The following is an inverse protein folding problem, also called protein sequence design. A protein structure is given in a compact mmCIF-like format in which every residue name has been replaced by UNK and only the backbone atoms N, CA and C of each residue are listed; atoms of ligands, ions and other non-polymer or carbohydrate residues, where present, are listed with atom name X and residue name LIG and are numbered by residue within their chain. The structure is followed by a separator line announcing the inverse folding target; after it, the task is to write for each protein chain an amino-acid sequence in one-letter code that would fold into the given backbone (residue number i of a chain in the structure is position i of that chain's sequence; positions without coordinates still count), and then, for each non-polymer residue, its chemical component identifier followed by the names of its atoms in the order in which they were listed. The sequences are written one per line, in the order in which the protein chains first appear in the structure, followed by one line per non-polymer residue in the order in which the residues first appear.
data_IF_114373742361
#
_entry.id   IF_114373742361
#
_cell.length_a   1.000
_cell.length_b   1.000
_cell.length_c   1.000
_cell.angle_alpha   90.00
_cell.angle_beta   90.00
_cell.angle_gamma   90.00
#
_symmetry.space_group_name_H-M   'P 1'
#
loop_
_entity.id
_entity.type
_entity.pdbx_description
1 polymer ?
#
# COMPACT_ATOMS: atom_id res chain seq x y z
N UNK A 1 -23.85 -12.15 13.40
CA UNK A 1 -23.02 -11.81 12.53
C UNK A 1 -22.17 -12.50 12.39
N UNK A 2 -20.89 -13.18 12.18
CA UNK A 2 -19.79 -13.12 11.83
C UNK A 2 -19.00 -12.06 11.65
N UNK A 3 -17.60 -12.13 11.91
CA UNK A 3 -16.96 -10.64 11.73
C UNK A 3 -16.32 -11.06 10.13
N UNK A 4 -16.35 -9.72 9.49
CA UNK A 4 -15.65 -9.88 8.34
C UNK A 4 -14.34 -10.24 7.84
N UNK A 5 -14.14 -11.36 7.39
CA UNK A 5 -13.36 -11.78 6.88
C UNK A 5 -12.60 -11.45 5.51
N UNK A 6 -11.18 -11.69 5.50
CA UNK A 6 -10.54 -12.26 4.13
C UNK A 6 -10.74 -13.56 2.98
N UNK A 7 -10.81 -12.95 1.97
CA UNK A 7 -10.68 -14.38 1.01
C UNK A 7 -10.11 -14.47 0.25
N UNK A 8 -9.07 -15.56 0.17
CA UNK A 8 -8.36 -15.88 -1.19
C UNK A 8 -9.32 -16.41 -2.33
N UNK A 9 -9.61 -15.39 -3.77
CA UNK A 9 -10.34 -15.72 -4.87
C UNK A 9 -9.33 -16.81 -5.51
N UNK A 10 -10.43 -17.63 -6.04
CA UNK A 10 -9.89 -18.91 -6.93
C UNK A 10 -9.86 -18.51 -7.97
N UNK A 11 -8.79 -19.01 -9.07
CA UNK A 11 -8.92 -19.36 -10.39
C UNK A 11 -10.04 -20.82 -10.74
N UNK A 12 -10.50 -21.65 -10.09
CA UNK A 12 -10.93 -23.02 -10.46
C UNK A 12 -12.52 -22.46 -11.51
N UNK A 13 -12.55 -23.40 -12.32
CA UNK A 13 -13.83 -23.12 -13.26
C UNK A 13 -14.96 -22.73 -12.09
N UNK A 14 -16.10 -22.62 -12.33
CA UNK A 14 -16.97 -22.20 -11.42
C UNK A 14 -16.82 -21.64 -10.41
N UNK A 15 -16.08 -21.35 -9.90
CA UNK A 15 -15.61 -20.65 -8.67
C UNK A 15 -16.36 -19.07 -8.80
N UNK A 16 -17.13 -18.79 -7.15
CA UNK A 16 -17.99 -17.60 -7.56
C UNK A 16 -17.49 -17.03 -6.18
N UNK A 17 -17.44 -15.85 -5.89
CA UNK A 17 -17.41 -15.52 -4.58
C UNK A 17 -18.81 -15.21 -4.14
N UNK A 18 -18.61 -15.35 -2.23
CA UNK A 18 -19.36 -16.10 -1.23
C UNK A 18 -20.30 -14.39 -1.74
N UNK A 19 -21.92 -14.42 -1.54
CA UNK A 19 -22.93 -13.32 -1.60
C UNK A 19 -22.21 -12.36 -0.79
N UNK A 20 -22.34 -11.48 -0.95
CA UNK A 20 -22.06 -9.88 -0.04
C UNK A 20 -20.19 -9.79 -0.06
N UNK A 21 -19.56 -10.45 -0.47
CA UNK A 21 -18.19 -10.73 -0.78
C UNK A 21 -18.06 -9.38 -1.82
N UNK A 22 -16.45 -8.63 -1.49
CA UNK A 22 -15.82 -7.29 -2.05
C UNK A 22 -14.90 -7.74 -2.67
N UNK A 23 -14.64 -7.84 -4.26
CA UNK A 23 -13.51 -8.58 -4.66
C UNK A 23 -12.81 -7.40 -5.14
N UNK A 24 -11.45 -7.34 -4.32
CA UNK A 24 -10.60 -5.96 -3.57
C UNK A 24 -9.67 -5.80 -4.40
N UNK A 25 -9.28 -7.05 -5.42
CA UNK A 25 -7.75 -7.11 -6.13
C UNK A 25 -7.38 -6.29 -7.17
N UNK A 26 -6.06 -6.57 -8.05
CA UNK A 26 -6.01 -6.04 -8.92
C UNK A 26 -7.06 -5.52 -10.40
N UNK A 27 -7.04 -4.54 -10.78
CA UNK A 27 -7.96 -3.64 -11.49
C UNK A 27 -9.12 -3.51 -10.74
N UNK A 28 -9.39 -3.51 -9.25
CA UNK A 28 -10.31 -2.43 -8.64
C UNK A 28 -9.81 -1.40 -8.42
N UNK A 29 -10.97 -0.41 -7.67
CA UNK A 29 -10.12 0.73 -7.04
C UNK A 29 -9.27 0.35 -6.13
N UNK A 30 -9.85 -0.71 -5.71
CA UNK A 30 -9.16 -1.00 -4.08
C UNK A 30 -8.07 -1.91 -3.92
N UNK A 31 -7.48 -1.66 -5.29
CA UNK A 31 -6.52 -2.97 -5.90
C UNK A 31 -5.12 -2.13 -5.32
N UNK A 32 -3.93 -3.13 -4.03
CA UNK A 32 -2.68 -2.34 -4.14
C UNK A 32 -1.88 -1.55 -5.49
N UNK A 33 -1.35 -0.59 -5.59
CA UNK A 33 -0.64 0.16 -6.37
C UNK A 33 0.93 -0.06 -6.16
N UNK A 34 1.11 -1.07 -5.28
CA UNK A 34 2.45 -1.33 -4.86
C UNK A 34 2.48 -2.91 -5.48
N UNK A 35 3.17 -2.89 -6.20
CA UNK A 35 3.13 -4.72 -6.83
C UNK A 35 5.05 -5.12 -6.34
N UNK A 36 4.87 -6.64 -5.30
CA UNK A 36 6.20 -7.30 -5.05
C UNK A 36 7.34 -7.03 -6.18
N UNK A 37 8.04 -6.95 -6.17
CA UNK A 37 9.26 -7.47 -7.15
C UNK A 37 9.26 -6.25 -8.10
N UNK A 38 8.33 -4.67 -8.60
CA UNK A 38 8.43 -3.67 -9.12
C UNK A 38 8.36 -2.66 -8.04
N UNK A 39 7.67 -2.60 -6.79
CA UNK A 39 7.61 -1.29 -6.28
C UNK A 39 9.33 -1.47 -5.28
N UNK A 40 9.47 0.21 -5.37
CA UNK A 40 11.01 0.54 -4.91
C UNK A 40 10.94 1.41 -3.84
N UNK A 41 11.85 1.12 -3.13
CA UNK A 41 11.78 1.83 -1.35
C UNK A 41 13.38 2.20 -1.57
N UNK A 42 13.96 3.22 -0.59
CA UNK A 42 14.97 3.96 -0.46
C UNK A 42 15.68 3.46 1.39
N UNK A 43 16.02 3.02 1.33
CA UNK A 43 16.98 3.05 2.75
C UNK A 43 18.28 3.48 2.76
N UNK A 44 18.83 4.79 3.78
CA UNK A 44 17.34 4.86 4.55
C UNK A 44 16.52 5.74 3.91
N UNK A 45 15.19 5.77 4.54
CA UNK A 45 14.15 6.43 4.37
C UNK A 45 14.40 8.44 4.66
N UNK A 46 13.97 9.54 4.29
CA UNK A 46 13.72 10.90 4.67
C UNK A 46 13.98 10.81 6.26
N UNK A 47 12.65 10.44 6.62
CA UNK A 47 11.84 10.43 7.73
C UNK A 47 11.78 9.10 8.26
N UNK A 48 12.11 8.11 7.77
CA UNK A 48 11.80 6.71 8.47
C UNK A 48 12.99 5.93 8.15
N UNK A 49 13.62 5.14 8.30
CA UNK A 49 14.36 3.40 8.35
C UNK A 49 13.76 3.17 6.40
N UNK A 50 12.80 3.53 6.18
CA UNK A 50 12.56 3.00 4.49
C UNK A 50 11.21 4.25 4.42
N UNK A 51 11.73 4.27 3.40
CA UNK A 51 10.25 5.32 2.20
C UNK A 51 10.31 4.86 0.75
N UNK A 52 8.95 4.86 0.04
CA UNK A 52 8.82 4.55 -1.28
C UNK A 52 9.99 5.58 -1.45
N UNK A 53 10.16 5.00 -2.99
CA UNK A 53 11.10 5.32 -3.79
C UNK A 53 10.36 5.28 -5.17
N UNK A 54 9.37 6.56 -5.34
CA UNK A 54 8.75 6.89 -6.48
C UNK A 54 9.14 7.60 -7.74
N UNK A 55 10.82 8.09 -7.85
CA UNK A 55 11.16 8.31 -9.34
C UNK A 55 11.63 7.17 -10.18
N UNK A 56 11.49 7.04 -11.13
CA UNK A 56 11.58 6.18 -12.14
C UNK A 56 13.39 6.16 -12.45
N UNK A 57 13.64 4.89 -13.28
CA UNK A 57 14.75 4.60 -13.71
C UNK A 57 16.09 4.78 -13.00
N UNK A 58 15.67 4.17 -11.34
CA UNK A 58 16.51 3.60 -10.10
C UNK A 58 17.04 1.86 -10.85
N UNK A 59 17.40 0.87 -10.68
CA UNK A 59 18.25 -0.16 -10.49
C UNK A 59 18.41 -0.54 -9.06
N UNK A 60 18.04 -1.93 -8.36
CA UNK A 60 17.99 -2.12 -7.13
C UNK A 60 19.48 -2.63 -7.03
N UNK A 61 20.09 -2.39 -6.18
CA UNK A 61 21.46 -1.92 -5.77
C UNK A 61 22.34 -0.37 -6.27
N UNK A 62 21.42 0.60 -6.49
CA UNK A 62 21.95 1.73 -6.89
C UNK A 62 21.96 2.56 -5.74
N UNK A 63 22.91 2.93 -5.25
CA UNK A 63 23.16 4.06 -4.35
C UNK A 63 23.03 5.47 -4.91
N UNK A 64 22.26 6.40 -4.64
CA UNK A 64 21.25 7.50 -4.85
C UNK A 64 22.03 8.42 -4.29
N UNK A 65 22.13 9.29 -4.39
CA UNK A 65 21.78 10.98 -3.46
C UNK A 65 20.66 11.57 -3.87
N UNK A 66 19.83 12.10 -2.38
CA UNK A 66 18.38 12.40 -2.26
C UNK A 66 18.66 13.96 -1.70
N UNK A 67 18.62 14.81 -2.92
CA UNK A 67 18.69 16.27 -2.25
C UNK A 67 17.49 16.42 -1.59
N UNK A 68 17.63 17.28 -0.04
CA UNK A 68 16.48 17.84 0.52
C UNK A 68 16.35 19.30 0.36
N UNK A 69 17.27 19.58 0.07
CA UNK A 69 17.46 21.67 -0.23
C UNK A 69 18.85 22.10 -1.03
N UNK A 70 19.22 23.11 -0.30
CA UNK A 70 20.30 23.81 -0.38
C UNK A 70 20.58 24.57 0.48
N UNK A 71 21.95 24.07 1.21
CA UNK A 71 22.74 25.51 2.28
C UNK A 71 22.55 26.73 1.80
N UNK A 72 23.11 28.05 2.54
CA UNK A 72 23.37 29.50 2.36
C UNK A 72 24.20 29.46 1.37
N UNK A 73 25.00 28.89 1.06
CA UNK A 73 25.82 28.49 -0.29
C UNK A 73 25.58 28.00 -1.28
N UNK A 74 23.81 27.86 -1.89
CA UNK A 74 23.68 27.32 -2.70
C UNK A 74 24.00 25.80 -2.93
N UNK A 75 24.61 25.17 -2.24
CA UNK A 75 24.76 23.98 -2.29
C UNK A 75 23.96 22.67 -1.90
N UNK A 76 24.18 21.69 -2.28
CA UNK A 76 22.23 20.45 -2.43
C UNK A 76 23.06 20.11 -1.58
N UNK A 77 22.05 19.88 -0.40
CA UNK A 77 22.14 19.02 1.20
C UNK A 77 20.98 17.76 1.32
N UNK A 78 21.64 16.82 1.66
CA UNK A 78 21.01 15.61 1.54
C UNK A 78 20.98 14.54 2.03
N UNK A 79 21.44 13.18 1.47
CA UNK A 79 22.05 12.20 2.43
C UNK A 79 21.97 10.71 0.76
N UNK A 80 22.99 9.79 1.21
CA UNK A 80 22.69 9.13 0.06
C UNK A 80 22.17 7.62 0.52
N UNK A 81 21.33 7.28 -0.13
CA UNK A 81 20.41 5.68 0.19
C UNK A 81 20.73 4.59 -1.05
N UNK A 82 20.18 3.27 -0.37
CA UNK A 82 20.04 2.38 -1.62
C UNK A 82 18.68 2.60 -1.82
N UNK A 83 18.29 2.11 -3.65
CA UNK A 83 17.23 1.83 -3.81
C UNK A 83 17.03 0.30 -3.76
N UNK A 84 16.16 -0.37 -3.29
CA UNK A 84 15.67 -1.38 -3.06
C UNK A 84 14.21 -2.05 -3.51
N UNK A 85 14.25 -3.03 -4.33
CA UNK A 85 12.91 -3.63 -4.26
C UNK A 85 12.19 -3.44 -2.83
N UNK A 86 11.37 -2.92 -2.71
CA UNK A 86 10.12 -3.55 -1.47
C UNK A 86 9.71 -4.97 -1.36
N UNK A 87 9.74 -5.67 0.00
CA UNK A 87 9.25 -6.51 0.52
C UNK A 87 7.81 -6.77 0.44
N UNK A 88 7.38 -8.03 0.40
CA UNK A 88 5.80 -7.79 0.64
C UNK A 88 5.02 -7.52 1.93
N UNK A 89 5.69 -7.07 2.88
CA UNK A 89 5.59 -6.46 3.95
C UNK A 89 5.29 -5.03 3.79
N UNK A 90 6.23 -4.60 3.23
CA UNK A 90 6.77 -2.94 3.08
C UNK A 90 5.72 -3.03 1.38
N UNK A 91 4.71 -3.43 0.59
CA UNK A 91 4.04 -3.17 -0.14
C UNK A 91 2.81 -2.96 0.31
N UNK A 92 2.81 -4.24 1.54
CA UNK A 92 1.53 -3.86 2.12
C UNK A 92 0.95 -2.57 3.26
N UNK A 93 2.44 -2.05 3.91
CA UNK A 93 2.41 -1.04 4.74
C UNK A 93 2.50 0.20 3.71
N UNK A 94 2.87 0.16 2.86
CA UNK A 94 2.88 1.30 1.43
C UNK A 94 1.38 1.54 1.21
N UNK A 95 0.82 0.86 1.07
CA UNK A 95 -0.65 0.81 1.31
C UNK A 95 -0.95 1.44 1.83
N UNK A 96 -1.36 1.00 2.77
CA UNK A 96 -1.68 0.92 4.59
C UNK A 96 -1.76 2.75 4.69
N UNK A 97 -0.65 3.17 4.41
CA UNK A 97 -0.23 4.76 4.13
C UNK A 97 -1.05 5.37 3.28
N UNK A 98 -1.21 4.39 1.67
CA UNK A 98 -1.89 5.70 0.58
C UNK A 98 -3.32 5.01 0.65
N UNK A 99 -4.06 3.73 1.64
CA UNK A 99 -5.35 4.04 1.91
C UNK A 99 -5.49 5.20 3.13
N UNK A 100 -4.84 5.89 3.80
CA UNK A 100 -4.90 6.83 4.48
C UNK A 100 -4.69 8.12 4.34
N UNK A 101 -4.79 8.49 2.65
CA UNK A 101 -4.65 9.28 2.17
C UNK A 101 -3.52 10.35 2.66
N UNK A 102 -2.29 9.47 2.43
CA UNK A 102 -0.80 9.62 2.87
C UNK A 102 -0.37 10.10 0.97
N UNK A 103 -0.13 11.71 0.64
CA UNK A 103 0.67 11.45 -0.73
C UNK A 103 2.05 11.01 -0.95
N UNK A 104 2.26 9.77 -1.35
CA UNK A 104 3.23 8.81 -1.67
C UNK A 104 4.40 9.36 -2.54
N UNK A 105 5.20 10.41 -2.83
CA UNK A 105 5.65 11.12 -3.93
C UNK A 105 5.19 11.56 -5.09
N UNK A 106 3.82 12.10 -5.24
CA UNK A 106 3.17 12.10 -6.51
C UNK A 106 2.16 10.99 -7.04
N UNK A 107 2.18 9.69 -6.29
CA UNK A 107 1.26 8.58 -6.55
C UNK A 107 -0.18 9.29 -6.22
N UNK A 108 -0.19 10.27 -5.59
CA UNK A 108 -1.60 10.79 -6.00
C UNK A 108 -2.16 10.51 -4.33
N UNK A 109 -3.17 10.69 -3.53
CA UNK A 109 -4.42 10.68 -2.18
C UNK A 109 -4.69 9.32 -2.89
N UNK A 110 -4.71 8.13 -2.12
CA UNK A 110 -5.80 7.02 -1.87
C UNK A 110 -7.29 7.55 -1.59
N UNK A 111 -7.87 6.58 -1.94
CA UNK A 111 -9.18 6.83 -2.14
C UNK A 111 -9.87 7.20 -0.26
N UNK A 112 -10.78 8.34 -0.31
CA UNK A 112 -10.67 8.59 1.24
C UNK A 112 -11.23 7.57 2.18
N UNK A 113 -10.74 7.58 3.73
CA UNK A 113 -11.48 6.58 4.49
C UNK A 113 -13.07 6.37 4.66
N UNK A 114 -13.35 7.66 4.44
CA UNK A 114 -14.90 7.26 4.27
C UNK A 114 -16.06 6.41 3.36
N UNK A 115 -14.96 6.20 2.06
CA UNK A 115 -15.15 6.01 0.90
C UNK A 115 -14.79 3.96 1.65
N UNK A 116 -13.96 3.69 1.97
CA UNK A 116 -13.29 2.45 2.35
C UNK A 116 -14.59 2.09 3.47
N UNK A 117 -15.15 2.84 4.12
CA UNK A 117 -15.90 2.53 5.56
C UNK A 117 -17.51 2.02 5.38
N UNK A 118 -18.05 2.84 4.02
CA UNK A 118 -19.16 3.08 3.90
C UNK A 118 -18.81 1.69 2.56
N UNK A 119 -18.81 1.29 1.66
CA UNK A 119 -18.33 0.88 0.72
C UNK A 119 -17.91 -0.83 1.35
N UNK A 120 -17.04 -0.91 2.23
CA UNK A 120 -16.52 -2.09 2.41
C UNK A 120 -16.94 -2.69 4.59
N UNK A 121 -17.51 -1.84 4.50
CA UNK A 121 -17.98 -2.09 6.24
C UNK A 121 -19.22 -3.30 5.93
N UNK A 122 -18.34 -4.23 7.37
CA UNK A 122 -19.09 -5.15 7.06
C UNK A 122 -19.14 -6.60 6.27
N UNK A 123 -17.98 -6.11 5.47
CA UNK A 123 -18.17 -6.86 4.02
C UNK A 123 -16.94 -7.77 4.17
N UNK A 124 -16.90 -9.10 3.93
CA UNK A 124 -16.07 -9.94 3.23
C UNK A 124 -15.22 -9.60 2.21
N UNK A 125 -13.63 -9.34 2.28
CA UNK A 125 -12.81 -8.96 1.02
C UNK A 125 -11.75 -9.81 0.80
N UNK A 126 -12.16 -10.23 -0.88
CA UNK A 126 -11.67 -10.97 -1.90
C UNK A 126 -10.31 -10.25 -2.53
N UNK A 127 -9.03 -10.92 -1.75
CA UNK A 127 -8.00 -10.95 -3.40
C UNK A 127 -7.20 -12.31 -3.43
N UNK A 128 -6.74 -12.36 -4.45
CA UNK A 128 -5.75 -12.91 -4.66
C UNK A 128 -4.34 -13.43 -4.09
N UNK A 129 -4.03 -13.07 -3.17
CA UNK A 129 -2.79 -13.22 -2.42
C UNK A 129 -3.25 -14.37 -1.58
N UNK A 130 -2.24 -15.14 -1.03
CA UNK A 130 -1.93 -16.28 -0.18
C UNK A 130 -2.46 -15.62 0.97
N UNK A 131 -3.71 -16.71 1.97
CA UNK A 131 -4.04 -15.89 3.18
C UNK A 131 -2.88 -16.24 4.50
N UNK A 132 -1.51 -16.85 3.89
CA UNK A 132 -0.49 -16.80 5.29
C UNK A 132 0.37 -15.96 5.14
N UNK A 133 -0.18 -14.84 4.01
CA UNK A 133 0.87 -13.61 3.44
C UNK A 133 0.24 -12.63 3.83
N UNK A 134 0.70 -10.95 4.30
CA UNK A 134 0.29 -10.00 4.20
C UNK A 134 -0.24 -10.05 2.86
N UNK A 135 -1.81 -8.67 3.12
CA UNK A 135 -2.72 -8.57 1.84
C UNK A 135 -2.96 -7.15 2.36
N UNK A 136 -3.18 -6.16 1.28
CA UNK A 136 -3.80 -5.12 1.30
C UNK A 136 -5.60 -5.15 1.46
N UNK A 137 -6.10 -6.31 1.58
CA UNK A 137 -7.18 -6.68 1.90
C UNK A 137 -7.17 -6.94 3.63
N UNK A 138 -6.19 -6.91 4.36
CA UNK A 138 -6.24 -6.82 5.94
C UNK A 138 -6.13 -5.78 6.22
N UNK A 139 -5.37 -4.68 5.32
CA UNK A 139 -5.26 -3.03 6.02
C UNK A 139 -6.92 -2.46 5.47
N UNK A 140 -7.62 -2.79 4.40
CA UNK A 140 -9.04 -2.78 4.37
C UNK A 140 -9.99 -3.31 5.25
N UNK A 141 -10.32 -4.55 5.72
CA UNK A 141 -11.12 -4.65 6.52
C UNK A 141 -10.37 -4.21 8.35
N UNK A 142 -9.48 -3.85 8.43
CA UNK A 142 -8.84 -2.55 9.64
C UNK A 142 -9.85 -1.54 9.05
N UNK A 143 -9.40 -0.58 8.36
CA UNK A 143 -10.24 0.54 7.98
C UNK A 143 -11.69 0.51 7.87
N UNK A 144 -12.09 -0.47 7.22
CA UNK A 144 -13.70 -0.46 7.01
C UNK A 144 -14.04 -0.75 8.67
N UNK A 145 -13.62 -1.66 9.47
CA UNK A 145 -14.33 -1.86 10.45
C UNK A 145 -14.04 -1.39 11.89
N UNK A 146 -12.97 -0.59 11.85
CA UNK A 146 -12.25 0.08 12.96
C UNK A 146 -13.66 0.90 13.51
N UNK A 147 -13.79 1.04 14.77
CA UNK A 147 -14.61 1.53 15.14
C UNK A 147 -14.47 3.00 15.09
N UNK A 148 -16.06 4.00 14.37
CA UNK A 148 -15.91 4.98 14.31
C UNK A 148 -14.78 6.16 15.59
N UNK A 149 -13.71 6.88 15.50
CA UNK A 149 -13.47 8.03 16.31
C UNK A 149 -14.90 8.49 16.52
N UNK A 150 -15.51 8.50 17.71
CA UNK A 150 -16.26 9.25 18.48
C UNK A 150 -15.83 10.47 18.44
N UNK A 151 -17.09 11.48 17.49
CA UNK A 151 -16.47 13.20 16.95
C UNK A 151 -15.98 13.91 17.80
#
# INVERSE_FOLDING_TARGET
MSAPKRIQRKRTKGYRLPPDAVYVGRGSKWGNPFVVGQTQIRVPGVAADWEYEGRLHKTTGQRTFYCTGTDDAGMPVGFWHDVQLATREQCVELYRLYARGLDLENLGRGEPLAHVRAELGGRDLACWCPLDQPCHADVLLEIANAPGAAG
#
